data_IF_753094671752
#
_entry.id   IF_753094671752
#
_cell.length_a   1.000
_cell.length_b   1.000
_cell.length_c   1.000
_cell.angle_alpha   90.00
_cell.angle_beta   90.00
_cell.angle_gamma   90.00
#
_symmetry.space_group_name_H-M   'P 1'
#
loop_
_entity.id
_entity.type
_entity.pdbx_description
1 polymer ?
#
# COMPACT_ATOMS: atom_id res chain seq x y z
N UNK A 1 31.63 -17.08 -18.04
CA UNK A 1 31.06 -17.71 -17.21
C UNK A 1 30.32 -16.95 -15.89
N UNK A 2 28.99 -16.16 -16.18
CA UNK A 2 28.53 -15.49 -15.56
C UNK A 2 27.91 -16.03 -14.59
N UNK A 3 27.98 -15.91 -12.74
CA UNK A 3 27.48 -16.76 -11.59
C UNK A 3 26.14 -16.76 -12.03
N UNK A 4 25.60 -17.65 -11.08
CA UNK A 4 24.01 -17.39 -10.79
C UNK A 4 23.51 -16.82 -10.00
N UNK A 5 24.33 -15.82 -9.13
CA UNK A 5 24.10 -15.62 -7.94
C UNK A 5 23.78 -13.60 -7.98
N UNK A 6 23.19 -13.14 -9.73
CA UNK A 6 23.27 -11.70 -10.16
C UNK A 6 21.73 -11.71 -10.83
N UNK A 7 20.68 -11.98 -10.01
CA UNK A 7 19.34 -11.85 -10.61
C UNK A 7 18.72 -10.42 -10.05
N UNK A 8 18.57 -9.97 -11.40
CA UNK A 8 18.28 -8.52 -11.69
C UNK A 8 16.53 -8.63 -10.85
N UNK A 9 16.26 -7.46 -10.03
CA UNK A 9 14.34 -7.55 -9.72
C UNK A 9 14.21 -8.18 -10.76
N UNK A 10 13.37 -9.21 -10.47
CA UNK A 10 12.40 -10.53 -12.00
C UNK A 10 11.04 -9.17 -12.59
N UNK A 11 10.82 -10.28 -13.59
CA UNK A 11 9.41 -9.73 -13.89
C UNK A 11 8.32 -9.42 -12.75
N UNK A 12 8.35 -10.46 -11.83
CA UNK A 12 7.73 -10.89 -11.03
C UNK A 12 8.03 -10.33 -9.53
N UNK A 13 6.83 -9.82 -8.48
CA UNK A 13 6.88 -10.19 -7.09
C UNK A 13 7.50 -11.05 -6.78
N UNK A 14 8.83 -11.22 -5.42
CA UNK A 14 9.32 -12.05 -4.98
C UNK A 14 8.29 -12.05 -3.76
N UNK A 15 8.26 -13.51 -3.47
CA UNK A 15 7.64 -14.36 -2.33
C UNK A 15 8.80 -13.52 -1.10
N UNK A 16 7.44 -13.93 0.24
CA UNK A 16 8.31 -13.16 1.48
C UNK A 16 9.83 -14.27 1.41
N UNK A 17 9.50 -15.74 1.08
CA UNK A 17 10.44 -16.64 1.30
C UNK A 17 11.76 -16.12 0.94
N UNK A 18 11.38 -15.98 -0.45
CA UNK A 18 12.58 -15.44 -1.59
C UNK A 18 13.38 -14.36 -1.23
N UNK A 19 12.51 -13.13 -0.59
CA UNK A 19 13.13 -12.23 0.39
C UNK A 19 13.90 -12.79 1.48
N UNK A 20 13.20 -13.14 2.18
CA UNK A 20 13.84 -13.69 3.44
C UNK A 20 15.08 -14.34 2.88
N UNK A 21 15.30 -15.36 2.00
CA UNK A 21 16.63 -16.10 1.23
C UNK A 21 17.68 -14.91 0.70
N UNK A 22 17.15 -14.36 -0.51
CA UNK A 22 18.23 -13.42 -0.54
C UNK A 22 18.97 -12.54 0.60
N UNK A 23 17.84 -11.97 1.24
CA UNK A 23 18.63 -11.23 2.64
C UNK A 23 19.70 -11.87 3.51
N UNK A 24 19.51 -13.42 3.90
CA UNK A 24 20.42 -13.96 4.41
C UNK A 24 21.66 -14.51 3.72
N UNK A 25 21.55 -14.42 2.40
CA UNK A 25 22.40 -14.86 1.15
C UNK A 25 23.35 -13.16 1.15
N UNK A 26 22.90 -11.99 1.26
CA UNK A 26 23.68 -11.04 1.02
C UNK A 26 24.04 -10.74 2.80
N UNK A 27 23.71 -11.15 3.83
CA UNK A 27 24.14 -10.83 5.22
C UNK A 27 25.08 -11.90 5.07
N UNK A 28 25.32 -13.08 4.32
CA UNK A 28 26.51 -14.44 4.27
C UNK A 28 27.33 -13.93 3.21
N UNK A 29 27.24 -13.64 2.54
CA UNK A 29 28.41 -12.33 1.49
C UNK A 29 29.14 -11.36 1.79
N UNK A 30 28.25 -10.48 3.04
CA UNK A 30 28.87 -9.31 3.35
C UNK A 30 29.04 -8.98 5.16
N UNK A 31 29.34 -10.27 5.69
CA UNK A 31 29.01 -10.04 6.95
C UNK A 31 29.32 -8.75 7.58
N UNK A 32 30.71 -7.73 6.78
CA UNK A 32 31.43 -6.64 7.64
C UNK A 32 30.53 -5.75 7.63
N UNK A 33 29.36 -5.96 6.47
CA UNK A 33 28.41 -4.52 6.67
C UNK A 33 27.18 -5.08 6.96
N UNK A 34 26.67 -6.08 6.56
CA UNK A 34 25.20 -6.39 6.83
C UNK A 34 25.01 -7.50 7.81
N UNK A 35 24.05 -7.06 8.99
CA UNK A 35 23.62 -8.50 9.46
C UNK A 35 21.96 -8.36 9.68
N UNK A 36 21.61 -9.59 9.78
CA UNK A 36 20.06 -10.23 9.49
C UNK A 36 20.05 -10.69 10.70
N UNK A 37 18.74 -10.11 11.94
CA UNK A 37 18.09 -10.90 13.12
C UNK A 37 16.62 -10.72 12.37
N UNK A 38 15.97 -11.31 13.58
CA UNK A 38 14.51 -11.12 13.93
C UNK A 38 14.01 -10.71 15.04
N UNK A 39 13.15 -9.77 14.75
CA UNK A 39 12.61 -8.44 15.79
C UNK A 39 11.35 -8.84 16.01
N UNK A 40 10.89 -9.54 15.88
CA UNK A 40 9.51 -10.53 16.40
C UNK A 40 8.98 -10.94 15.54
N UNK A 41 7.37 -11.89 15.94
CA UNK A 41 7.10 -12.88 15.09
C UNK A 41 5.36 -12.08 14.93
N UNK A 42 5.45 -12.64 13.67
CA UNK A 42 3.60 -12.07 13.37
C UNK A 42 2.94 -13.24 13.99
N UNK A 43 1.32 -12.84 13.96
CA UNK A 43 0.58 -13.49 14.94
C UNK A 43 0.19 -15.37 14.31
N UNK A 44 0.77 -15.06 13.51
CA UNK A 44 0.53 -16.68 12.48
C UNK A 44 2.09 -17.17 13.11
N UNK A 45 3.13 -16.71 13.46
CA UNK A 45 4.24 -17.38 14.47
C UNK A 45 5.43 -16.96 13.44
N UNK A 46 5.13 -16.49 11.95
CA UNK A 46 6.58 -16.07 11.60
C UNK A 46 7.42 -15.01 11.91
N UNK A 47 8.87 -15.60 11.36
CA UNK A 47 9.56 -14.25 11.26
C UNK A 47 9.66 -13.17 11.08
N UNK A 48 9.76 -11.82 11.91
CA UNK A 48 10.01 -10.52 11.29
C UNK A 48 10.97 -10.44 11.21
N UNK A 49 11.83 -10.33 10.13
CA UNK A 49 13.42 -10.22 9.60
C UNK A 49 13.95 -8.53 9.15
N UNK A 50 14.69 -7.97 10.05
CA UNK A 50 15.30 -6.71 9.68
C UNK A 50 16.97 -7.13 9.38
N UNK A 51 16.58 -6.57 8.10
CA UNK A 51 18.55 -6.79 7.06
C UNK A 51 18.98 -5.67 7.95
N UNK A 52 20.06 -5.25 8.52
CA UNK A 52 21.11 -4.11 8.69
C UNK A 52 22.26 -4.11 7.75
N UNK A 53 22.41 -2.83 7.20
CA UNK A 53 23.65 -2.75 5.99
C UNK A 53 24.06 -1.27 6.42
N UNK A 54 25.58 -1.15 6.91
CA UNK A 54 26.68 -0.15 7.26
C UNK A 54 26.19 -0.01 9.26
N UNK A 55 27.22 0.91 9.36
CA UNK A 55 27.28 1.72 10.67
C UNK A 55 27.59 2.87 11.27
N UNK A 56 26.66 4.07 10.79
CA UNK A 56 26.58 5.11 10.61
C UNK A 56 25.52 5.83 11.73
N UNK A 57 25.80 6.70 12.15
CA UNK A 57 24.80 7.15 13.00
C UNK A 57 23.71 7.34 13.04
N UNK A 58 23.29 8.00 11.79
CA UNK A 58 21.93 8.17 10.57
C UNK A 58 21.08 7.19 10.45
N UNK A 59 19.86 6.78 11.65
CA UNK A 59 19.44 5.54 10.98
C UNK A 59 18.40 5.62 9.92
N UNK A 60 18.27 5.01 8.82
CA UNK A 60 16.95 5.23 7.70
C UNK A 60 16.30 3.44 8.50
N UNK A 61 15.31 3.80 8.27
CA UNK A 61 14.44 2.17 8.60
C UNK A 61 13.60 2.29 7.58
N UNK A 62 13.41 0.80 6.51
CA UNK A 62 12.81 0.86 5.56
C UNK A 62 11.56 -0.20 5.44
N UNK A 63 10.98 -0.29 5.70
CA UNK A 63 9.26 -1.15 5.78
C UNK A 63 8.63 -1.73 4.68
N UNK A 64 8.97 -2.69 4.20
CA UNK A 64 7.88 -3.36 2.95
C UNK A 64 6.53 -4.25 3.18
N UNK A 65 6.14 -4.72 3.18
CA UNK A 65 4.69 -5.30 3.05
C UNK A 65 3.53 -4.53 4.54
N UNK A 66 3.93 -3.57 4.78
CA UNK A 66 2.92 -2.79 5.91
C UNK A 66 1.52 -3.17 5.36
N UNK A 67 0.79 -3.38 4.06
CA UNK A 67 -0.22 -4.02 3.79
C UNK A 67 -0.27 -5.28 2.79
N UNK A 68 -1.02 -6.21 3.14
CA UNK A 68 -0.59 -7.37 2.04
C UNK A 68 -0.45 -7.38 1.03
N UNK A 69 -1.83 -6.30 0.20
CA UNK A 69 -2.11 -6.43 -1.29
C UNK A 69 -0.87 -5.81 -2.21
N UNK A 70 0.28 -5.30 -1.27
CA UNK A 70 1.36 -4.22 -1.93
C UNK A 70 2.54 -4.86 -1.93
N UNK A 71 2.20 -5.20 -2.97
CA UNK A 71 3.68 -6.87 -3.69
C UNK A 71 4.65 -5.89 -3.60
N UNK A 72 5.02 -4.94 -4.19
CA UNK A 72 6.32 -4.23 -4.80
C UNK A 72 7.47 -4.07 -3.47
N UNK A 73 6.92 -4.16 -2.26
CA UNK A 73 8.05 -3.83 -1.31
C UNK A 73 8.96 -4.83 -1.31
N UNK A 74 8.85 -6.06 -1.17
CA UNK A 74 10.14 -6.63 -1.40
C UNK A 74 10.81 -6.49 -2.08
N UNK A 75 10.10 -6.69 -3.39
CA UNK A 75 11.93 -6.13 -4.64
C UNK A 75 12.48 -4.89 -4.36
N UNK A 76 11.66 -4.18 -3.57
CA UNK A 76 12.36 -2.31 -3.11
C UNK A 76 13.35 -2.58 -2.78
N UNK A 77 12.80 -3.63 -1.58
CA UNK A 77 14.07 -3.76 -0.06
C UNK A 77 15.26 -4.26 -0.33
N UNK A 78 15.03 -5.44 -1.43
CA UNK A 78 16.03 -6.22 -2.27
C UNK A 78 16.60 -5.45 -3.18
N UNK A 79 16.33 -4.44 -3.84
CA UNK A 79 16.89 -3.50 -4.56
C UNK A 79 18.23 -2.36 -3.60
N UNK A 80 17.03 -1.99 -2.73
CA UNK A 80 17.91 -1.32 -1.74
C UNK A 80 19.13 -1.60 -0.49
N UNK A 81 19.00 -2.60 -0.49
CA UNK A 81 19.58 -3.37 0.49
C UNK A 81 21.13 -3.72 -0.15
N UNK A 82 20.62 -4.42 -1.92
CA UNK A 82 22.27 -4.31 -2.70
C UNK A 82 22.90 -3.18 -3.14
N UNK A 83 22.16 -2.24 -3.29
CA UNK A 83 22.80 -0.96 -3.90
C UNK A 83 23.46 -0.02 -2.56
N UNK A 84 22.19 -0.34 -1.31
CA UNK A 84 23.48 0.26 -0.32
C UNK A 84 24.79 -0.83 0.79
N UNK A 85 24.78 -1.90 0.29
CA UNK A 85 25.96 -3.08 0.29
C UNK A 85 27.08 -2.96 -0.62
N UNK A 86 26.21 -1.92 -1.92
CA UNK A 86 27.37 -1.87 -3.11
C UNK A 86 27.91 -0.71 -3.14
N UNK A 87 27.61 0.01 -2.68
CA UNK A 87 27.78 1.48 -3.03
C UNK A 87 28.13 2.39 -1.00
N UNK A 88 29.46 2.52 -0.89
CA UNK A 88 30.14 2.85 0.10
C UNK A 88 29.50 4.66 0.62
N UNK A 89 29.28 5.52 -0.54
CA UNK A 89 28.88 6.75 -0.18
C UNK A 89 28.04 6.79 0.49
N UNK A 90 26.68 5.61 0.00
CA UNK A 90 25.38 5.58 0.57
C UNK A 90 25.13 5.37 2.00
N UNK A 91 26.31 4.98 2.60
CA UNK A 91 26.53 4.26 4.56
C UNK A 91 27.58 5.32 4.74
N UNK A 92 28.79 5.19 4.71
CA UNK A 92 29.77 5.83 5.40
C UNK A 92 30.16 6.58 5.02
N UNK A 93 29.90 7.41 3.57
CA UNK A 93 30.15 8.60 3.41
C UNK A 93 28.96 9.80 3.55
N UNK A 94 27.60 9.17 4.09
CA UNK A 94 26.65 9.80 4.39
C UNK A 94 26.35 9.50 6.11
N UNK A 95 27.37 8.99 6.55
CA UNK A 95 27.22 8.64 7.95
C UNK A 95 25.79 7.65 8.62
N UNK A 96 25.51 6.54 7.41
CA UNK A 96 24.01 6.40 7.41
C UNK A 96 23.89 4.71 7.91
N UNK A 97 23.11 4.23 8.17
CA UNK A 97 22.93 2.95 8.45
C UNK A 97 21.64 2.49 8.39
N UNK A 98 21.49 1.71 7.68
CA UNK A 98 20.32 1.39 6.78
C UNK A 98 19.77 0.06 7.23
N UNK A 99 18.29 0.22 7.29
CA UNK A 99 17.88 -1.07 7.85
C UNK A 99 16.21 -1.55 7.44
N UNK A 100 16.17 -2.61 6.92
CA UNK A 100 15.15 -3.26 6.00
C UNK A 100 14.24 -4.24 6.83
N UNK A 101 13.36 -3.61 7.33
CA UNK A 101 12.04 -4.50 8.00
C UNK A 101 11.64 -5.24 6.51
N UNK A 102 11.54 -6.68 6.15
CA UNK A 102 11.81 -7.16 4.94
C UNK A 102 10.04 -7.96 4.74
N UNK A 103 9.47 -7.82 5.82
CA UNK A 103 7.60 -8.10 5.40
C UNK A 103 7.37 -7.77 6.86
N UNK A 104 6.12 -6.40 6.91
CA UNK A 104 5.63 -6.12 8.18
C UNK A 104 4.05 -7.23 8.42
N UNK A 105 3.63 -7.66 7.11
CA UNK A 105 2.96 -8.94 7.58
C UNK A 105 3.06 -9.61 6.78
N UNK A 106 3.84 -10.72 6.55
CA UNK A 106 4.54 -12.07 6.39
C UNK A 106 3.02 -12.87 6.00
N UNK A 107 1.83 -12.71 7.28
CA UNK A 107 0.72 -13.72 7.31
C UNK A 107 -0.21 -13.30 6.36
N UNK A 108 -0.31 -12.03 5.57
CA UNK A 108 -1.12 -11.46 5.00
C UNK A 108 -0.48 -11.30 3.39
N UNK A 109 0.43 -11.36 3.78
CA UNK A 109 0.91 -11.35 2.18
C UNK A 109 1.24 -12.70 1.24
N UNK A 110 1.27 -14.02 2.23
CA UNK A 110 0.96 -14.89 2.00
C UNK A 110 -0.25 -15.66 1.12
N UNK A 111 -1.18 -14.75 1.58
CA UNK A 111 -2.63 -15.29 0.62
C UNK A 111 -2.51 -13.97 -0.29
N UNK A 112 -1.68 -13.65 -0.95
CA UNK A 112 -1.31 -12.87 -2.02
C UNK A 112 -0.52 -13.54 -2.96
N UNK A 113 0.13 -14.79 -2.28
CA UNK A 113 1.63 -15.18 -3.69
C UNK A 113 0.96 -16.01 -4.55
N UNK A 114 -0.12 -16.62 -4.24
CA UNK A 114 -1.01 -17.24 -5.25
C UNK A 114 -1.20 -17.00 -6.55
N UNK A 115 -0.62 -15.97 -6.81
CA UNK A 115 -0.44 -15.29 -8.39
C UNK A 115 -0.21 -16.28 -9.13
N UNK A 116 -0.35 -17.55 -10.08
CA UNK A 116 0.54 -18.22 -10.65
C UNK A 116 1.12 -17.90 -11.71
N UNK A 117 0.78 -16.80 -12.62
CA UNK A 117 1.06 -16.27 -13.73
C UNK A 117 2.31 -15.55 -14.02
N UNK A 118 2.96 -15.41 -14.87
CA UNK A 118 4.08 -14.39 -15.11
C UNK A 118 3.68 -12.87 -15.67
N UNK A 119 2.33 -13.19 -16.48
CA UNK A 119 1.66 -12.07 -16.84
C UNK A 119 0.21 -11.47 -16.20
N UNK A 120 1.04 -10.55 -15.06
CA UNK A 120 -0.07 -9.97 -14.43
C UNK A 120 -0.81 -9.27 -14.57
N UNK A 121 -2.01 -9.80 -14.86
CA UNK A 121 -3.42 -9.06 -14.99
C UNK A 121 -3.94 -8.72 -13.91
N UNK A 122 -5.06 -7.74 -14.55
CA UNK A 122 -5.77 -7.23 -13.63
C UNK A 122 -7.11 -8.07 -13.11
N UNK A 123 -7.42 -9.04 -14.00
CA UNK A 123 -8.16 -10.19 -13.72
C UNK A 123 -7.56 -11.15 -12.49
N UNK A 124 -6.29 -11.56 -13.16
CA UNK A 124 -5.56 -12.48 -12.61
C UNK A 124 -4.93 -11.93 -10.88
N UNK A 125 -4.84 -10.73 -10.59
CA UNK A 125 -4.96 -9.79 -8.92
C UNK A 125 -5.46 -10.48 -8.16
N UNK A 126 -7.18 -9.72 -8.88
CA UNK A 126 -8.10 -9.89 -7.88
C UNK A 126 -8.43 -10.94 -7.44
N UNK A 127 -8.65 -12.31 -8.52
CA UNK A 127 -8.74 -13.51 -8.24
C UNK A 127 -7.92 -14.04 -7.15
N UNK A 128 -7.24 -13.80 -6.87
CA UNK A 128 -5.73 -13.60 -5.70
C UNK A 128 -5.93 -12.50 -4.56
N UNK A 129 -6.56 -11.76 -4.46
CA UNK A 129 -6.79 -10.66 -4.03
C UNK A 129 -7.02 -11.03 -2.67
N UNK A 130 -6.29 -10.40 -1.62
CA UNK A 130 -6.09 -10.42 -0.21
C UNK A 130 -6.17 -9.00 0.17
N UNK A 131 -6.73 -8.05 0.61
CA UNK A 131 -6.11 -6.83 2.33
C UNK A 131 -6.78 -7.66 3.46
N UNK A 132 -6.50 -7.35 4.85
CA UNK A 132 -6.63 -7.50 5.81
C UNK A 132 -7.82 -6.27 6.26
N UNK A 133 -8.86 -6.34 7.12
CA UNK A 133 -9.15 -5.44 7.94
C UNK A 133 -8.11 -4.17 8.42
N UNK A 134 -8.82 -3.25 8.62
CA UNK A 134 -7.56 -1.32 8.98
C UNK A 134 -7.20 -2.51 10.37
N UNK A 135 -7.79 -2.89 11.25
CA UNK A 135 -7.22 -3.34 12.43
C UNK A 135 -6.62 -4.50 12.77
N UNK A 136 -6.12 -5.65 11.56
CA UNK A 136 -5.67 -6.66 11.45
C UNK A 136 -4.15 -6.23 10.51
N UNK A 137 -3.72 -4.34 9.93
CA UNK A 137 -3.28 -3.92 9.08
C UNK A 137 -2.06 -3.63 10.58
N UNK A 138 -0.17 -4.08 10.23
CA UNK A 138 0.56 -3.65 11.49
C UNK A 138 0.56 -1.82 11.22
N UNK A 139 0.48 -1.45 10.57
CA UNK A 139 0.57 0.09 10.50
C UNK A 139 -0.50 0.79 11.64
N UNK A 140 -1.71 -0.21 11.61
CA UNK A 140 -2.34 1.22 12.69
C UNK A 140 -2.28 0.30 14.45
N UNK A 141 -2.37 1.52 15.26
CA UNK A 141 -2.72 1.25 16.43
C UNK A 141 -3.96 1.34 16.91
N UNK A 142 -4.64 0.48 17.74
CA UNK A 142 -5.79 0.28 18.67
C UNK A 142 -5.98 2.04 18.51
N UNK A 143 -7.58 2.29 18.98
CA UNK A 143 -8.24 4.02 18.91
C UNK A 143 -7.62 3.96 20.44
N UNK A 144 -7.66 3.72 21.26
CA UNK A 144 -6.78 4.62 22.57
C UNK A 144 -5.30 4.43 22.30
N UNK A 145 -4.06 4.81 21.48
CA UNK A 145 -3.67 4.73 20.83
C UNK A 145 -2.52 4.59 21.43
N UNK A 146 -2.96 3.10 22.43
CA UNK A 146 -1.74 2.67 22.86
C UNK A 146 -1.10 1.36 22.49
N UNK A 147 -0.33 0.81 23.50
CA UNK A 147 0.21 -0.47 22.68
C UNK A 147 -0.26 -1.71 23.01
N UNK A 148 -1.05 -1.67 23.92
CA UNK A 148 -2.21 -2.94 24.33
C UNK A 148 -3.28 -2.99 23.57
N UNK A 149 -3.61 -4.56 23.41
CA UNK A 149 -4.14 -4.97 21.85
C UNK A 149 -3.74 -4.39 20.86
N UNK A 150 -2.47 -3.79 20.65
CA UNK A 150 -1.73 -4.03 19.48
C UNK A 150 -1.47 -5.02 18.94
N UNK A 151 -1.52 -5.27 17.51
CA UNK A 151 -0.55 -6.80 16.95
C UNK A 151 1.14 -6.73 16.74
N UNK A 152 1.21 -8.24 17.54
CA UNK A 152 2.43 -8.45 17.69
C UNK A 152 3.08 -7.71 16.59
N UNK A 153 3.09 -8.00 14.65
CA UNK A 153 4.02 -7.03 14.00
C UNK A 153 3.71 -5.61 14.70
N UNK A 154 3.01 -4.61 14.92
CA UNK A 154 2.70 -3.31 15.06
C UNK A 154 3.82 -2.86 16.62
N UNK A 155 3.52 -3.86 17.36
CA UNK A 155 4.81 -3.82 18.36
C UNK A 155 6.11 -3.84 18.17
N UNK A 156 6.31 -4.64 17.11
CA UNK A 156 7.88 -5.33 16.83
C UNK A 156 7.80 -4.48 15.89
N UNK A 157 7.30 -3.43 15.16
CA UNK A 157 7.44 -2.25 14.16
C UNK A 157 7.86 -1.13 15.30
N UNK A 158 7.33 -0.55 16.39
CA UNK A 158 7.07 0.41 16.93
C UNK A 158 8.27 -0.05 17.95
N UNK A 159 8.96 -1.40 18.61
CA UNK A 159 10.00 -1.76 19.38
C UNK A 159 11.38 -1.32 18.45
N UNK A 160 10.89 -1.99 17.13
CA UNK A 160 12.25 -1.56 15.94
C UNK A 160 12.70 0.32 16.02
N UNK A 161 11.47 1.06 16.13
CA UNK A 161 11.82 2.32 15.76
C UNK A 161 12.05 2.97 17.13
N UNK A 162 11.45 2.56 18.63
CA UNK A 162 12.43 2.83 19.66
C UNK A 162 13.76 2.44 19.82
N UNK A 163 14.25 1.59 19.26
CA UNK A 163 15.65 0.90 19.08
C UNK A 163 16.64 2.28 17.95
N UNK A 164 16.00 2.23 17.05
CA UNK A 164 16.50 2.63 16.08
C UNK A 164 16.64 3.86 16.13
N UNK A 165 15.37 4.63 16.18
CA UNK A 165 15.52 6.35 16.63
C UNK A 165 15.25 6.67 15.27
N UNK A 166 14.56 6.59 14.09
CA UNK A 166 15.63 6.61 12.45
C UNK A 166 15.48 8.14 12.47
N UNK A 167 16.23 8.85 11.63
CA UNK A 167 15.68 10.07 11.30
C UNK A 167 15.03 10.01 9.67
N UNK A 168 15.06 8.76 9.31
CA UNK A 168 13.66 8.14 8.42
C UNK A 168 13.77 7.39 8.58
N UNK A 169 12.35 7.62 8.65
CA UNK A 169 11.49 5.90 8.03
C UNK A 169 10.90 5.99 6.76
N UNK A 170 10.53 4.95 5.80
CA UNK A 170 10.50 4.81 4.76
C UNK A 170 8.78 3.60 4.48
N UNK A 171 8.20 3.92 4.62
CA UNK A 171 6.98 3.06 4.69
C UNK A 171 6.57 2.81 2.80
N UNK A 172 6.96 1.51 2.29
CA UNK A 172 6.96 0.97 1.55
C UNK A 172 5.30 0.41 1.02
N UNK A 173 4.55 1.40 0.28
CA UNK A 173 3.14 0.73 0.07
C UNK A 173 3.04 0.68 -1.80
N UNK A 174 1.89 0.78 -1.92
CA UNK A 174 1.68 0.89 -3.54
C UNK A 174 0.04 0.83 -3.65
N UNK A 175 -0.15 0.89 -5.01
CA UNK A 175 -1.28 1.09 -4.97
C UNK A 175 -2.29 0.35 -6.54
N UNK A 176 -3.42 0.29 -6.85
CA UNK A 176 -3.69 -0.82 -8.00
C UNK A 176 -3.46 0.17 -9.17
N UNK A 177 -4.16 1.05 -9.29
CA UNK A 177 -4.14 2.03 -10.61
C UNK A 177 -4.11 3.34 -9.60
N UNK A 178 -3.26 4.25 -10.93
CA UNK A 178 -3.21 5.82 -10.63
C UNK A 178 -2.32 6.22 -10.70
N UNK A 179 -1.41 7.02 -10.22
CA UNK A 179 -0.07 7.28 -9.92
C UNK A 179 1.08 7.17 -8.84
N UNK A 180 2.21 7.75 -9.18
CA UNK A 180 2.82 7.56 -7.76
C UNK A 180 2.89 8.66 -7.15
N UNK A 181 3.28 8.90 -5.65
CA UNK A 181 3.02 9.71 -4.86
C UNK A 181 3.95 9.28 -3.81
N UNK A 182 4.43 10.32 -2.59
CA UNK A 182 5.16 10.43 -1.41
C UNK A 182 3.23 11.26 -0.16
N UNK A 183 3.40 10.64 0.74
CA UNK A 183 2.85 11.24 1.91
C UNK A 183 3.86 11.46 2.98
N UNK A 184 4.43 12.22 3.38
CA UNK A 184 5.28 12.55 4.27
C UNK A 184 4.85 13.22 5.42
N UNK A 185 5.64 12.64 6.63
CA UNK A 185 4.74 13.45 8.09
C UNK A 185 5.74 15.05 8.43
N UNK A 186 6.04 15.12 7.75
CA UNK A 186 6.74 16.35 7.43
C UNK A 186 7.49 16.96 6.50
N UNK A 187 7.46 18.16 6.09
CA UNK A 187 7.55 18.73 4.92
C UNK A 187 9.43 18.23 4.67
N UNK A 188 9.51 18.07 3.26
CA UNK A 188 11.06 17.53 2.81
C UNK A 188 11.11 18.16 1.61
N UNK A 189 12.01 19.51 1.82
CA UNK A 189 12.23 20.99 0.72
C UNK A 189 12.39 19.70 -0.33
N UNK A 190 12.41 20.18 -1.54
CA UNK A 190 12.65 19.91 -3.07
C UNK A 190 11.98 18.41 -3.24
N UNK A 191 11.40 17.73 -2.33
CA UNK A 191 11.01 16.54 -2.93
C UNK A 191 10.71 16.03 -4.23
N UNK A 192 9.42 16.92 -4.18
CA UNK A 192 8.50 17.03 -5.64
C UNK A 192 9.36 16.67 -6.81
N UNK A 193 10.17 17.87 -7.08
CA UNK A 193 10.91 17.79 -8.17
C UNK A 193 11.98 16.25 -8.24
N UNK A 194 12.45 15.52 -7.37
CA UNK A 194 13.24 14.50 -7.40
C UNK A 194 12.17 13.27 -7.68
N UNK A 195 11.00 13.62 -7.24
CA UNK A 195 9.98 12.03 -7.56
C UNK A 195 9.44 12.44 -9.20
N UNK A 196 9.00 13.96 -9.34
CA UNK A 196 8.55 14.24 -10.49
C UNK A 196 9.79 13.37 -11.60
N UNK A 197 10.77 13.97 -11.58
CA UNK A 197 11.99 13.81 -12.52
C UNK A 197 12.15 11.87 -12.52
N UNK A 198 11.78 11.42 -11.47
CA UNK A 198 12.46 10.10 -11.26
C UNK A 198 10.97 9.09 -12.22
N UNK A 199 9.76 9.76 -11.71
CA UNK A 199 8.68 9.36 -12.59
C UNK A 199 8.43 8.99 -13.97
N UNK A 200 8.96 10.53 -14.52
CA UNK A 200 9.13 10.67 -15.85
C UNK A 200 10.04 9.80 -16.79
N UNK A 201 11.12 9.48 -15.87
CA UNK A 201 11.79 8.32 -16.73
C UNK A 201 11.63 6.91 -16.88
N UNK A 202 10.46 6.69 -16.16
CA UNK A 202 9.49 5.74 -16.07
C UNK A 202 8.32 5.83 -16.74
N UNK A 203 8.07 6.52 -17.33
CA UNK A 203 6.53 7.17 -17.86
C UNK A 203 5.46 6.62 -16.80
N UNK A 204 6.00 7.20 -15.84
CA UNK A 204 4.94 6.82 -14.61
C UNK A 204 3.95 7.91 -14.29
N UNK A 205 2.80 8.26 -14.08
CA UNK A 205 2.07 9.55 -13.67
C UNK A 205 2.10 10.25 -12.37
N UNK A 206 2.33 11.21 -11.73
CA UNK A 206 2.56 11.70 -10.93
C UNK A 206 0.97 11.74 -9.75
N UNK A 207 0.64 11.38 -9.03
CA UNK A 207 -1.22 11.39 -8.65
C UNK A 207 -1.04 12.54 -8.20
N UNK A 208 -2.05 13.69 -8.45
CA UNK A 208 -2.12 15.27 -8.15
C UNK A 208 -3.50 15.63 -7.49
N UNK A 209 -3.66 14.23 -7.10
CA UNK A 209 -5.35 14.14 -6.32
C UNK A 209 -5.51 13.40 -5.58
N UNK A 210 -4.85 12.71 -4.95
CA UNK A 210 -5.03 11.53 -4.02
C UNK A 210 -6.04 11.43 -2.80
N UNK A 211 -7.06 10.14 -3.24
CA UNK A 211 -7.92 10.04 -1.89
C UNK A 211 -7.40 9.52 -0.68
N UNK A 212 -6.69 9.02 -0.68
CA UNK A 212 -5.54 8.80 0.43
C UNK A 212 -4.70 9.63 0.88
N UNK A 213 -4.72 11.18 0.52
CA UNK A 213 -4.40 12.32 1.04
C UNK A 213 -5.45 13.50 0.63
N UNK A 214 -6.76 13.35 0.49
CA UNK A 214 -7.64 14.12 0.03
C UNK A 214 -7.25 15.40 0.52
N UNK A 215 -7.63 15.69 1.71
CA UNK A 215 -7.17 17.18 2.44
C UNK A 215 -5.88 17.48 2.73
N UNK A 216 -5.14 16.94 2.26
CA UNK A 216 -3.38 17.13 3.00
C UNK A 216 -2.92 17.96 2.13
N UNK A 217 -2.16 18.91 2.38
CA UNK A 217 -1.22 20.41 1.58
C UNK A 217 -0.63 19.29 1.25
N UNK A 218 -0.67 19.88 -0.28
CA UNK A 218 0.44 19.40 -1.55
C UNK A 218 1.30 20.13 -1.78
N UNK A 219 2.52 20.70 -1.39
CA UNK A 219 3.94 21.67 -1.87
C UNK A 219 3.88 21.06 -3.60
N UNK A 220 3.68 20.17 -4.04
CA UNK A 220 3.90 19.98 -5.60
C UNK A 220 3.33 18.44 -6.01
N UNK A 221 2.99 18.27 -7.56
CA UNK A 221 2.24 16.43 -7.88
C UNK A 221 3.14 16.17 -7.38
N UNK A 222 2.11 14.91 -6.61
CA UNK A 222 3.15 13.66 -6.03
C UNK A 222 3.43 13.82 -4.98
N UNK A 223 3.08 14.54 -4.57
CA UNK A 223 4.09 14.89 -2.36
C UNK A 223 2.82 15.53 -1.60
N UNK A 224 2.31 14.77 -0.63
CA UNK A 224 1.48 15.92 0.38
C UNK A 224 2.24 15.70 1.97
N UNK A 225 1.56 16.59 2.48
CA UNK A 225 2.48 16.68 4.01
C UNK A 225 1.09 16.64 4.96
N UNK A 226 1.52 15.64 5.84
CA UNK A 226 0.44 15.53 6.96
C UNK A 226 -0.23 16.78 7.25
N UNK A 227 -0.92 17.45 7.77
CA UNK A 227 -0.99 19.02 8.38
C UNK A 227 -0.84 18.78 9.88
N UNK A 228 -0.71 19.57 10.22
CA UNK A 228 -0.18 19.98 11.79
C UNK A 228 -1.96 19.21 13.09
N UNK A 229 -1.28 18.48 13.84
CA UNK A 229 -2.53 18.39 14.89
C UNK A 229 -3.73 19.33 15.00
N UNK A 230 -5.02 18.36 14.94
CA UNK A 230 -6.35 19.58 14.85
C UNK A 230 -6.45 20.02 13.59
N UNK A 231 -5.55 19.54 12.40
CA UNK A 231 -6.17 20.08 11.08
C UNK A 231 -7.41 18.86 10.43
N UNK A 232 -7.30 19.27 9.23
CA UNK A 232 -8.57 18.60 8.50
C UNK A 232 -8.58 17.13 8.29
N UNK A 233 -9.40 16.43 8.87
CA UNK A 233 -9.40 15.08 8.94
C UNK A 233 -8.36 14.20 9.30
N UNK A 234 -7.35 13.69 10.30
CA UNK A 234 -6.15 12.70 10.64
C UNK A 234 -6.86 11.46 11.11
N UNK A 235 -6.73 11.04 9.80
CA UNK A 235 -6.74 9.20 9.75
C UNK A 235 -5.14 8.91 9.87
N UNK A 236 -4.34 9.69 10.47
CA UNK A 236 -2.77 9.00 10.28
C UNK A 236 -2.41 9.52 12.19
N UNK A 237 -3.19 9.75 13.20
CA UNK A 237 -3.05 9.71 14.32
C UNK A 237 -2.90 8.81 15.05
N UNK A 238 -3.59 7.96 14.45
CA UNK A 238 -3.28 6.33 15.17
C UNK A 238 -2.53 5.09 14.31
N UNK A 239 -1.39 5.90 13.75
CA UNK A 239 -0.59 5.41 12.59
C UNK A 239 0.91 4.75 13.47
N UNK A 240 1.45 3.64 12.74
CA UNK A 240 2.86 4.37 13.12
C UNK A 240 3.90 5.03 12.49
N UNK A 241 3.34 5.93 11.91
CA UNK A 241 3.78 6.89 10.96
C UNK A 241 4.19 8.24 11.07
N UNK A 242 3.90 8.01 12.23
CA UNK A 242 4.17 9.43 13.58
C UNK A 242 4.90 9.24 14.73
N UNK A 243 5.08 8.07 14.60
CA UNK A 243 5.53 7.47 15.88
C UNK A 243 7.84 7.74 15.97
N UNK A 244 8.46 7.62 14.52
CA UNK A 244 9.57 8.43 14.85
C UNK A 244 9.56 10.04 15.13
N UNK A 245 8.74 10.25 14.84
CA UNK A 245 8.24 12.10 15.59
C UNK A 245 8.97 12.07 16.86
N UNK A 246 8.78 11.13 17.76
CA UNK A 246 9.52 10.87 19.40
C UNK A 246 10.82 11.39 19.46
N UNK A 247 11.55 10.43 18.47
CA UNK A 247 12.73 10.61 17.75
C UNK A 247 13.63 11.88 17.29
N UNK A 248 12.97 12.85 16.78
CA UNK A 248 13.03 14.16 15.73
C UNK A 248 12.73 13.58 13.98
N UNK A 249 12.43 12.23 14.18
CA UNK A 249 12.65 11.40 12.49
C UNK A 249 11.38 12.31 12.13
N UNK A 250 11.36 11.55 10.83
CA UNK A 250 10.30 12.23 9.27
C UNK A 250 10.14 10.52 8.69
N UNK A 251 8.57 10.15 8.74
CA UNK A 251 8.33 9.07 7.66
C UNK A 251 7.72 9.73 6.36
N UNK A 252 8.09 8.73 5.88
CA UNK A 252 8.24 8.83 4.17
C UNK A 252 7.15 7.82 3.59
N UNK A 253 5.86 7.78 3.81
CA UNK A 253 4.89 6.42 2.69
C UNK A 253 5.12 6.73 1.44
N UNK A 254 6.08 6.13 0.60
CA UNK A 254 6.11 6.11 -0.78
C UNK A 254 5.11 5.06 -1.39
N UNK A 255 4.61 5.67 -2.22
CA UNK A 255 3.73 4.46 -3.41
C UNK A 255 3.41 4.68 -4.57
N UNK A 256 3.31 3.72 -5.29
CA UNK A 256 3.78 3.33 -6.67
C UNK A 256 2.97 2.62 -7.09
N UNK A 257 2.00 2.55 -8.16
CA UNK A 257 0.85 1.86 -9.45
C UNK A 257 1.27 0.20 -9.22
N UNK A 258 0.67 -0.44 -9.83
CA UNK A 258 0.84 -1.47 -10.54
C UNK A 258 0.31 -1.08 -11.99
N UNK A 259 -0.73 -0.52 -11.98
CA UNK A 259 -1.39 -0.02 -13.50
C UNK A 259 -0.81 1.53 -13.55
N UNK A 260 -0.24 2.00 -14.04
CA UNK A 260 -0.65 3.52 -14.62
C UNK A 260 -2.00 3.90 -14.92
N UNK A 261 -2.46 4.94 -14.27
CA UNK A 261 -3.62 5.51 -15.04
C UNK A 261 -3.44 7.38 -15.17
N UNK A 262 -3.00 7.71 -16.65
CA UNK A 262 -2.49 9.16 -17.37
C UNK A 262 -3.63 10.59 -16.29
N UNK A 263 -4.93 10.20 -16.18
CA UNK A 263 -5.89 11.09 -15.53
C UNK A 263 -5.48 11.50 -14.21
N UNK A 264 -4.11 10.80 -13.26
CA UNK A 264 -3.57 10.76 -12.18
C UNK A 264 -3.23 11.89 -12.45
N UNK A 265 -2.40 12.43 -13.17
CA UNK A 265 -1.36 13.78 -13.02
C UNK A 265 -2.91 15.17 -14.08
N UNK A 266 -3.64 14.98 -14.54
CA UNK A 266 -4.20 16.05 -14.89
C UNK A 266 -5.00 17.12 -13.83
N UNK A 267 -4.24 17.77 -13.68
CA UNK A 267 -4.19 19.30 -13.27
C UNK A 267 -5.34 20.47 -13.20
N UNK A 268 -6.31 19.99 -14.94
CA UNK A 268 -7.18 20.94 -15.17
C UNK A 268 -8.34 20.52 -14.41
N UNK A 269 -8.82 22.23 -14.20
CA UNK A 269 -10.11 21.90 -13.53
C UNK A 269 -10.83 20.96 -14.37
N UNK A 270 -11.99 19.95 -13.87
CA UNK A 270 -12.90 19.30 -14.17
C UNK A 270 -14.17 20.15 -14.51
N UNK A 271 -14.92 19.52 -15.89
CA UNK A 271 -15.78 19.84 -15.98
C UNK A 271 -17.14 20.06 -15.72
N UNK A 272 -17.35 19.15 -15.00
CA UNK A 272 -19.23 18.88 -13.82
C UNK A 272 -18.25 18.08 -12.69
N UNK A 273 -17.11 18.31 -11.84
CA UNK A 273 -16.89 17.48 -10.80
C UNK A 273 -18.15 16.93 -10.19
N UNK A 274 -19.41 17.85 -9.47
CA UNK A 274 -20.69 17.51 -8.69
C UNK A 274 -21.48 16.41 -9.61
N UNK A 275 -21.06 16.30 -10.97
CA UNK A 275 -22.13 15.40 -11.17
C UNK A 275 -21.40 14.18 -11.38
N UNK A 276 -19.83 13.76 -11.67
CA UNK A 276 -19.16 12.73 -11.83
C UNK A 276 -19.09 12.48 -9.95
N UNK A 277 -18.71 13.25 -9.06
CA UNK A 277 -18.91 12.87 -7.39
C UNK A 277 -20.13 12.47 -7.27
N UNK A 278 -21.27 12.93 -7.60
CA UNK A 278 -22.64 11.90 -7.58
C UNK A 278 -22.78 10.54 -7.97
N UNK A 279 -21.95 10.46 -9.50
CA UNK A 279 -22.28 9.27 -9.70
C UNK A 279 -20.92 8.03 -9.49
N UNK A 280 -19.79 8.59 -9.05
CA UNK A 280 -19.16 7.46 -8.69
C UNK A 280 -19.73 7.25 -6.90
N UNK A 281 -20.11 8.01 -5.70
CA UNK A 281 -20.90 7.90 -4.75
C UNK A 281 -21.94 6.70 -5.00
N UNK A 282 -23.14 7.19 -6.03
CA UNK A 282 -24.14 6.45 -5.85
C UNK A 282 -23.70 4.95 -6.38
N UNK A 283 -22.66 4.59 -7.28
CA UNK A 283 -21.87 3.08 -7.80
C UNK A 283 -21.24 2.43 -6.58
N UNK A 284 -20.48 3.49 -5.94
CA UNK A 284 -20.45 2.73 -4.45
C UNK A 284 -21.04 2.07 -3.49
N UNK A 285 -22.00 2.86 -3.53
CA UNK A 285 -23.42 2.62 -2.33
C UNK A 285 -24.22 1.40 -3.12
N UNK A 286 -24.32 1.46 -4.45
CA UNK A 286 -25.09 0.61 -5.14
C UNK A 286 -24.47 -0.61 -4.69
N UNK A 287 -22.91 -0.96 -5.48
CA UNK A 287 -22.54 -2.24 -5.00
C UNK A 287 -21.51 -2.66 -4.40
N UNK A 288 -21.78 -1.71 -3.12
CA UNK A 288 -21.57 -2.19 -1.62
C UNK A 288 -23.09 -3.20 -0.86
N UNK A 289 -23.65 -2.42 -1.25
CA UNK A 289 -25.40 -3.07 -0.88
C UNK A 289 -25.43 -4.32 -1.78
N UNK A 290 -25.01 -4.28 -3.15
CA UNK A 290 -25.12 -5.73 -3.92
C UNK A 290 -23.94 -6.71 -3.50
N UNK A 291 -22.79 -6.85 -2.99
CA UNK A 291 -22.05 -7.31 -2.24
C UNK A 291 -22.55 -7.73 -1.23
N UNK A 292 -22.73 -6.65 -0.34
CA UNK A 292 -23.35 -6.96 1.06
C UNK A 292 -24.84 -8.23 1.04
N UNK A 293 -25.17 -7.81 0.20
CA UNK A 293 -26.26 -9.12 -0.04
C UNK A 293 -25.71 -10.54 -0.42
N UNK A 294 -24.71 -10.12 -1.02
CA UNK A 294 -23.89 -12.25 -1.50
C UNK A 294 -23.50 -12.36 -0.33
N UNK A 295 -22.75 -11.91 0.49
CA UNK A 295 -22.06 -11.88 2.00
C UNK A 295 -22.86 -12.80 2.94
N UNK A 296 -24.49 -11.79 2.89
CA UNK A 296 -25.52 -12.16 3.38
C UNK A 296 -25.80 -13.83 3.55
N UNK A 297 -25.73 -13.96 1.95
CA UNK A 297 -25.94 -15.27 1.37
C UNK A 297 -24.73 -16.42 1.25
N UNK A 298 -23.59 -15.83 1.66
CA UNK A 298 -22.29 -16.82 1.81
C UNK A 298 -22.47 -17.24 3.48
N UNK A 299 -22.58 -16.05 4.12
CA UNK A 299 -22.31 -16.06 5.82
C UNK A 299 -22.55 -17.49 6.20
N UNK A 300 -24.25 -18.05 6.03
CA UNK A 300 -24.59 -18.92 6.76
C UNK A 300 -24.05 -20.42 6.24
N UNK A 301 -23.52 -20.55 5.73
CA UNK A 301 -22.93 -21.69 5.29
C UNK A 301 -21.33 -22.02 5.18
N UNK A 302 -20.94 -20.99 6.62
CA UNK A 302 -19.11 -20.76 6.89
C UNK A 302 -19.39 -20.87 8.28
N UNK A 303 -18.36 -21.78 9.07
CA UNK A 303 -18.05 -21.88 10.22
C UNK A 303 -17.44 -20.71 10.93
N UNK A 304 -18.26 -19.91 12.07
CA UNK A 304 -17.89 -18.89 12.50
C UNK A 304 -17.86 -17.96 12.18
N UNK A 305 -16.56 -17.12 11.99
CA UNK A 305 -16.71 -15.30 11.28
C UNK A 305 -16.56 -15.48 9.95
N UNK A 306 -16.18 -16.40 9.36
CA UNK A 306 -15.85 -17.09 8.17
C UNK A 306 -14.07 -16.65 7.69
N UNK A 307 -13.66 -16.37 8.60
CA UNK A 307 -11.98 -16.15 8.17
C UNK A 307 -11.82 -14.69 7.48
N UNK A 308 -10.24 -14.81 7.68
CA UNK A 308 -9.59 -13.06 7.57
C UNK A 308 -10.43 -12.50 6.14
N UNK A 309 -10.67 -13.22 5.29
CA UNK A 309 -11.28 -12.71 3.66
C UNK A 309 -12.59 -12.39 3.85
N UNK A 310 -13.12 -12.89 5.02
CA UNK A 310 -14.88 -12.22 5.20
C UNK A 310 -14.74 -11.52 5.67
N UNK A 311 -14.42 -11.09 7.23
CA UNK A 311 -13.75 -9.82 7.96
C UNK A 311 -13.52 -9.13 6.81
N UNK A 312 -12.26 -8.79 6.58
CA UNK A 312 -12.26 -7.53 5.46
C UNK A 312 -13.52 -7.18 4.36
N UNK A 313 -14.12 -8.42 3.39
CA UNK A 313 -14.84 -8.38 2.63
C UNK A 313 -16.39 -7.31 3.55
N UNK A 314 -16.59 -7.87 4.74
CA UNK A 314 -17.14 -7.38 5.77
C UNK A 314 -17.22 -5.91 5.63
N UNK A 315 -15.68 -5.28 6.49
CA UNK A 315 -15.48 -3.95 6.69
C UNK A 315 -15.56 -3.08 5.57
N UNK A 316 -15.36 -3.41 4.19
CA UNK A 316 -15.05 -2.94 2.91
C UNK A 316 -16.78 -2.42 2.55
N UNK A 317 -17.09 -3.42 2.42
CA UNK A 317 -19.32 -3.36 2.47
C UNK A 317 -19.70 -1.87 3.30
N UNK A 318 -19.38 -2.37 4.79
CA UNK A 318 -19.44 -1.48 5.64
C UNK A 318 -19.20 0.30 5.34
N UNK A 319 -18.05 0.69 5.03
CA UNK A 319 -17.46 1.46 5.48
C UNK A 319 -17.57 2.23 3.93
N UNK A 320 -18.09 1.59 3.02
CA UNK A 320 -18.14 1.72 1.27
C UNK A 320 -19.31 3.27 1.53
N UNK A 321 -20.63 3.08 1.89
CA UNK A 321 -21.89 3.90 1.64
C UNK A 321 -21.13 5.58 2.26
N UNK A 322 -20.75 5.20 4.03
CA UNK A 322 -20.07 6.28 5.17
C UNK A 322 -19.11 6.79 4.46
N UNK A 323 -17.89 6.50 3.45
CA UNK A 323 -16.88 7.42 2.53
C UNK A 323 -17.15 7.91 1.27
N UNK A 324 -18.50 7.40 0.31
CA UNK A 324 -19.15 8.08 -0.11
C UNK A 324 -19.63 9.61 -0.14
N UNK A 325 -20.15 9.39 1.33
CA UNK A 325 -21.16 10.86 1.97
C UNK A 325 -19.58 11.41 2.07
N UNK A 326 -18.25 11.61 2.37
CA UNK A 326 -17.18 12.54 2.00
C UNK A 326 -16.85 13.26 1.11
N UNK A 327 -17.20 12.24 -0.37
CA UNK A 327 -16.91 13.12 -1.13
C UNK A 327 -18.49 13.72 -2.27
N UNK A 328 -19.76 12.55 -1.91
CA UNK A 328 -20.96 13.23 -3.01
C UNK A 328 -21.66 14.34 -2.56
N UNK A 329 -21.17 15.61 -3.11
CA UNK A 329 -22.16 16.70 -2.71
C UNK A 329 -23.80 16.76 -2.55
N UNK A 330 -24.30 15.09 -3.00
CA UNK A 330 -25.45 15.18 -2.46
C UNK A 330 -25.84 14.78 -0.78
N UNK A 331 -24.92 14.30 -0.59
CA UNK A 331 -24.71 13.76 1.13
C UNK A 331 -23.95 14.22 1.68
N UNK A 332 -22.86 15.45 1.59
CA UNK A 332 -22.40 15.96 2.31
C UNK A 332 -22.90 17.27 3.19
N UNK A 333 -22.77 16.62 4.66
CA UNK A 333 -23.44 17.63 5.50
C UNK A 333 -22.56 19.42 5.60
N UNK A 334 -23.00 20.15 5.62
CA UNK A 334 -22.97 21.42 6.27
C UNK A 334 -21.83 22.03 7.07
N UNK A 335 -21.14 21.02 7.69
CA UNK A 335 -20.51 20.55 8.85
C UNK A 335 -19.36 19.89 8.07
N UNK A 336 -19.59 19.44 6.86
CA UNK A 336 -18.42 18.83 6.59
C UNK A 336 -17.36 19.96 6.15
N UNK A 337 -16.11 20.15 5.85
CA UNK A 337 -14.78 20.67 5.30
C UNK A 337 -15.08 20.35 3.94
N UNK A 338 -14.48 21.97 3.20
CA UNK A 338 -15.21 22.30 2.05
C UNK A 338 -14.20 21.36 1.10
N UNK A 339 -14.63 20.65 0.05
CA UNK A 339 -14.06 19.94 -0.90
C UNK A 339 -13.07 20.69 -1.59
N UNK A 340 -11.91 20.48 -1.77
CA UNK A 340 -10.81 21.29 -2.20
C UNK A 340 -11.25 21.41 -3.81
N UNK A 341 -10.76 22.30 -4.76
CA UNK A 341 -10.56 22.68 -6.21
C UNK A 341 -11.06 20.97 -6.95
N UNK A 342 -11.76 20.66 -7.48
CA UNK A 342 -11.89 19.83 -8.33
C UNK A 342 -11.06 19.31 -9.48
N UNK A 343 -9.87 18.63 -9.68
CA UNK A 343 -9.46 18.41 -11.01
C UNK A 343 -9.64 17.30 -11.60
N UNK A 344 -9.42 16.89 -12.55
CA UNK A 344 -9.51 15.73 -13.55
C UNK A 344 -8.64 14.60 -13.02
N UNK A 345 -7.72 14.99 -11.92
CA UNK A 345 -6.58 13.94 -11.25
C UNK A 345 -7.66 13.41 -10.18
N UNK A 346 -8.25 14.79 -9.19
CA UNK A 346 -8.82 14.29 -7.84
C UNK A 346 -10.33 13.69 -8.06
N UNK A 347 -10.67 13.84 -9.37
CA UNK A 347 -12.14 13.37 -9.60
C UNK A 347 -11.86 11.94 -9.83
N UNK A 348 -10.56 11.84 -11.11
CA UNK A 348 -10.19 10.11 -11.64
C UNK A 348 -10.20 9.24 -9.90
N UNK A 349 -9.22 10.10 -9.23
CA UNK A 349 -9.17 9.46 -7.58
C UNK A 349 -9.95 8.80 -6.83
N UNK A 350 -11.11 9.84 -6.80
CA UNK A 350 -12.56 8.93 -6.47
C UNK A 350 -13.16 7.96 -7.05
N UNK A 351 -12.85 8.39 -8.53
CA UNK A 351 -13.57 7.36 -9.73
C UNK A 351 -12.92 5.84 -9.22
N UNK A 352 -11.50 6.08 -9.35
CA UNK A 352 -10.58 4.82 -8.79
C UNK A 352 -11.54 4.21 -7.75
N UNK A 353 -11.13 4.62 -6.69
CA UNK A 353 -11.56 4.69 -5.02
C UNK A 353 -13.04 3.69 -5.36
N UNK A 354 -13.94 4.32 -5.55
CA UNK A 354 -15.30 4.12 -6.19
C UNK A 354 -15.33 2.74 -6.48
N UNK A 355 -14.43 2.46 -7.50
CA UNK A 355 -14.72 1.17 -8.02
C UNK A 355 -13.96 0.12 -7.49
N UNK A 356 -12.35 0.38 -6.90
CA UNK A 356 -11.75 -0.43 -6.26
C UNK A 356 -12.61 -1.29 -5.30
N UNK A 357 -13.11 -0.23 -4.23
CA UNK A 357 -13.53 -1.01 -2.87
C UNK A 357 -14.53 -2.23 -3.32
N UNK A 358 -15.54 -1.95 -3.82
CA UNK A 358 -16.52 -3.41 -4.11
C UNK A 358 -15.82 -4.06 -4.80
N UNK A 359 -14.60 -4.17 -5.90
CA UNK A 359 -14.11 -5.21 -6.38
C UNK A 359 -13.42 -5.81 -5.52
N UNK A 360 -12.77 -5.32 -4.34
CA UNK A 360 -11.76 -6.02 -3.39
C UNK A 360 -12.53 -6.69 -2.83
N UNK A 361 -13.75 -6.68 -2.52
CA UNK A 361 -14.72 -7.01 -1.29
C UNK A 361 -15.36 -8.31 -1.98
N UNK A 362 -15.96 -8.44 -3.01
CA UNK A 362 -16.06 -9.43 -3.98
C UNK A 362 -15.50 -10.26 -4.33
N UNK A 363 -13.77 -9.89 -4.75
CA UNK A 363 -12.52 -10.81 -5.11
C UNK A 363 -12.61 -11.57 -3.53
N UNK A 364 -12.34 -10.68 -2.29
CA UNK A 364 -12.53 -11.77 -1.36
C UNK A 364 -13.54 -12.61 -0.93
N UNK A 365 -14.69 -12.12 -1.38
CA UNK A 365 -16.01 -13.21 -0.96
C UNK A 365 -15.82 -14.65 -1.91
N UNK A 366 -15.50 -14.07 -3.26
CA UNK A 366 -15.69 -15.03 -4.02
C UNK A 366 -14.24 -16.22 -3.93
N UNK A 367 -13.03 -16.06 -3.40
CA UNK A 367 -12.19 -16.50 -2.90
C UNK A 367 -12.80 -17.56 -1.73
N UNK A 368 -13.56 -16.87 -0.70
CA UNK A 368 -14.52 -17.42 0.33
C UNK A 368 -15.14 -18.62 -0.10
N UNK A 369 -16.18 -18.33 -0.84
CA UNK A 369 -17.39 -19.43 -1.98
C UNK A 369 -16.98 -20.32 -2.61
N UNK A 370 -15.07 -19.95 -2.55
CA UNK A 370 -14.72 -21.35 -3.36
C UNK A 370 -14.09 -22.45 -2.14
N UNK A 371 -13.97 -22.20 -1.02
CA UNK A 371 -13.55 -22.77 0.03
C UNK A 371 -15.06 -23.81 0.20
N UNK A 372 -15.91 -23.54 -0.01
CA UNK A 372 -17.16 -24.48 0.05
C UNK A 372 -17.25 -24.77 -0.70
N UNK A 373 -16.33 -26.47 -0.51
CA UNK A 373 -16.99 -27.73 -1.47
C UNK A 373 -18.29 -28.59 -1.81
N UNK A 374 -19.06 -28.39 -2.15
CA UNK A 374 -19.97 -29.21 -2.65
C UNK A 374 -21.47 -28.38 -1.76
N UNK A 375 -21.22 -27.02 -2.09
CA UNK A 375 -22.30 -26.42 -0.91
C UNK A 375 -23.28 -26.29 -1.70
N UNK A 376 -24.70 -26.13 -1.42
CA UNK A 376 -26.16 -26.42 -1.56
C UNK A 376 -26.15 -25.10 -2.91
N UNK A 377 -27.22 -25.92 -4.00
CA UNK A 377 -27.41 -24.89 -5.30
C UNK A 377 -27.06 -23.53 -4.94
N UNK A 378 -27.93 -22.33 -3.84
CA UNK A 378 -27.87 -21.20 -4.09
C UNK A 378 -26.09 -20.87 -3.71
N UNK A 379 -25.24 -22.08 -2.99
CA UNK A 379 -24.07 -21.51 -3.09
C UNK A 379 -23.39 -21.38 -4.24
N UNK A 380 -23.36 -22.79 -5.14
CA UNK A 380 -23.25 -22.49 -6.40
C UNK A 380 -23.44 -21.30 -7.13
N UNK A 381 -24.53 -21.35 -7.26
CA UNK A 381 -25.04 -19.49 -8.32
C UNK A 381 -24.47 -18.26 -7.38
N UNK A 382 -24.29 -18.05 -6.70
CA UNK A 382 -23.55 -17.17 -5.69
C UNK A 382 -22.31 -17.21 -6.52
N UNK A 383 -21.11 -18.47 -6.41
CA UNK A 383 -20.14 -18.60 -6.92
C UNK A 383 -20.14 -18.00 -8.50
N UNK A 384 -20.88 -19.02 -9.21
CA UNK A 384 -21.22 -17.76 -10.92
C UNK A 384 -20.93 -16.46 -11.05
N UNK A 385 -21.77 -15.91 -10.23
CA UNK A 385 -22.26 -14.50 -9.93
C UNK A 385 -20.98 -13.62 -9.48
N UNK A 386 -20.36 -14.09 -8.60
CA UNK A 386 -19.51 -13.65 -7.97
C UNK A 386 -18.51 -13.29 -9.20
N UNK A 387 -18.34 -15.04 -9.65
CA UNK A 387 -16.96 -14.97 -11.11
C UNK A 387 -17.39 -14.47 -12.31
N UNK A 388 -18.48 -13.98 -12.56
CA UNK A 388 -19.09 -12.86 -13.52
C UNK A 388 -18.79 -11.71 -13.15
N UNK A 389 -19.04 -11.09 -12.03
CA UNK A 389 -19.28 -9.83 -11.20
C UNK A 389 -17.76 -9.23 -11.25
N UNK A 390 -16.63 -10.30 -10.41
CA UNK A 390 -15.22 -9.57 -10.82
C UNK A 390 -14.83 -9.54 -12.11
N UNK A 391 -15.22 -10.51 -12.99
CA UNK A 391 -14.20 -10.38 -14.30
C UNK A 391 -14.80 -9.01 -14.67
N UNK A 392 -16.48 -9.21 -14.73
CA UNK A 392 -16.59 -7.53 -15.89
C UNK A 392 -16.45 -6.40 -14.71
N UNK A 393 -16.71 -6.42 -13.87
CA UNK A 393 -15.72 -5.43 -12.57
C UNK A 393 -14.13 -4.94 -13.16
N UNK A 394 -13.27 -6.04 -13.16
CA UNK A 394 -11.99 -5.80 -13.60
C UNK A 394 -11.77 -5.22 -14.97
N UNK A 395 -12.86 -6.14 -16.06
CA UNK A 395 -12.65 -5.06 -17.24
C UNK A 395 -12.98 -3.85 -17.46
N UNK A 396 -14.41 -3.42 -16.31
CA UNK A 396 -14.53 -1.65 -16.65
C UNK A 396 -13.59 -1.12 -15.70
N UNK A 397 -13.20 -1.74 -15.02
CA UNK A 397 -12.11 -0.90 -14.09
C UNK A 397 -10.66 -0.46 -14.82
N UNK A 398 -10.45 -1.20 -16.03
CA UNK A 398 -9.06 -1.16 -16.73
C UNK A 398 -9.87 -0.86 -17.73
N UNK A 399 -10.80 -0.69 -18.36
CA UNK A 399 -11.20 0.88 -19.65
C UNK A 399 -11.36 1.33 -19.08
N UNK A 400 -12.31 2.00 -18.13
CA UNK A 400 -12.35 3.75 -17.66
C UNK A 400 -11.09 4.19 -17.11
N UNK A 401 -10.16 3.62 -16.55
CA UNK A 401 -8.95 4.14 -16.40
C UNK A 401 -7.45 3.95 -17.23
N UNK A 402 -8.33 3.27 -18.63
CA UNK A 402 -6.98 3.19 -19.70
C UNK A 402 -5.35 2.42 -18.57
N UNK A 403 -6.13 1.52 -17.75
CA UNK A 403 -5.30 0.98 -16.60
C UNK A 403 -3.99 0.46 -17.56
N UNK A 404 -2.88 1.15 -17.02
CA UNK A 404 -1.07 0.28 -17.91
C UNK A 404 -0.35 -0.45 -17.26
N UNK A 405 -0.14 -1.60 -17.17
CA UNK A 405 1.09 -2.28 -16.30
C UNK A 405 2.16 -2.08 -16.70
N UNK A 406 2.65 -1.58 -14.87
CA UNK A 406 3.70 -1.48 -15.03
C UNK A 406 5.00 -2.54 -14.71
N UNK A 407 6.24 -2.77 -15.29
CA UNK A 407 6.53 -3.46 -14.91
C UNK A 407 7.15 -3.52 -13.18
N UNK A 408 7.52 -4.79 -12.81
CA UNK A 408 7.37 -4.61 -11.15
C UNK A 408 9.02 -4.00 -11.22
N UNK A 409 9.74 -4.39 -11.96
CA UNK A 409 11.41 -3.70 -11.58
C UNK A 409 11.25 -1.98 -11.44
N UNK A 410 10.33 -1.45 -13.06
CA UNK A 410 9.97 -0.17 -12.94
C UNK A 410 9.29 0.32 -11.49
N UNK A 411 8.67 -0.42 -11.29
CA UNK A 411 7.82 -0.01 -10.16
C UNK A 411 8.64 0.27 -8.84
N UNK A 412 9.53 -0.77 -8.55
CA UNK A 412 10.32 -0.99 -7.24
C UNK A 412 11.74 0.22 -7.37
N UNK A 413 12.02 0.29 -8.97
CA UNK A 413 12.82 1.56 -9.20
C UNK A 413 12.54 2.56 -8.80
N UNK A 414 11.34 3.42 -9.16
CA UNK A 414 10.42 4.09 -8.61
C UNK A 414 10.80 4.73 -7.37
N UNK A 415 10.44 3.29 -6.68
CA UNK A 415 9.83 3.16 -5.32
C UNK A 415 10.95 3.33 -4.61
N UNK A 416 12.40 2.81 -4.88
CA UNK A 416 13.99 3.11 -4.15
C UNK A 416 13.94 4.18 -4.83
N UNK A 417 14.21 4.99 -5.79
CA UNK A 417 14.77 6.43 -5.80
C UNK A 417 13.73 7.36 -5.01
N UNK A 418 12.40 7.65 -5.13
CA UNK A 418 11.84 7.60 -4.26
C UNK A 418 12.39 8.03 -2.87
N UNK A 419 12.68 6.45 -1.87
CA UNK A 419 13.20 6.93 -1.04
C UNK A 419 15.01 7.30 -0.55
N UNK A 420 15.50 6.89 -2.12
CA UNK A 420 16.86 7.72 -1.74
C UNK A 420 17.12 8.96 -1.92
N UNK A 421 16.02 9.63 -2.20
CA UNK A 421 15.55 11.00 -2.62
C UNK A 421 14.88 11.64 -1.37
N UNK A 422 14.07 11.13 -0.50
CA UNK A 422 13.68 11.41 0.79
C UNK A 422 14.86 11.64 1.86
N UNK A 423 16.10 10.69 1.60
CA UNK A 423 17.23 10.28 2.62
C UNK A 423 18.01 11.53 2.37
N UNK A 424 18.48 11.73 1.03
CA UNK A 424 19.23 12.81 0.70
C UNK A 424 18.51 14.22 0.78
N UNK A 425 17.48 14.33 0.98
CA UNK A 425 17.14 15.89 1.10
C UNK A 425 16.97 16.26 2.77
N UNK A 426 17.29 15.03 3.70
CA UNK A 426 17.34 15.40 5.03
C UNK A 426 18.44 16.38 5.01
N UNK A 427 18.37 17.13 6.44
CA UNK A 427 19.30 17.98 6.98
C UNK A 427 20.37 16.73 7.51
N UNK A 428 21.65 16.81 7.44
CA UNK A 428 22.54 15.87 8.04
C UNK A 428 22.80 15.97 9.29
#
# INVERSE_FOLDING_TARGET
MTSPGETAVGERYPTVDEVAAAARALALRRPDVCRLRTVGLSRAGEPLLLLSVGHGSRNVLVVAGPHANEMVGGATVLLLARRVTADPVLRDGADAAWHFLLCADPDGARLNEAVPDARFTMLGHYRHFFRPRAAEQPEWLPDDGTLDGALPETRALIGVIDELRPVLQCSLHGIDVGGTFIQVTREIPRLAERIAKSAAEFDIPLEAGSSDAFHWPSPGPGVYVLPPPGGPREDASNSTWTYAHRYGGVTAIAEVPMWACDRAADTSPHPSADGALRTAGEALRRASLLVGGLIGEVGPHLPGDGGPLLRAAREIVAVGPALAADWDPALRTAAAPPLPAMTRARVSSVEIYAQRLPLRAAAMLLRVARTVDHGPTPLVAVRELLEGLVADWCEAYGTAHRARWIPVRQQAEQHARVVLAAFDLLPG
#
